data_IF_183201905994
#
_entry.id   IF_183201905994
#
_cell.length_a   1.000
_cell.length_b   1.000
_cell.length_c   1.000
_cell.angle_alpha   90.00
_cell.angle_beta   90.00
_cell.angle_gamma   90.00
#
_symmetry.space_group_name_H-M   'P 1'
#
loop_
_entity.id
_entity.type
_entity.pdbx_description
1 polymer ?
#
# COMPACT_ATOMS: atom_id res chain seq x y z
N UNK A 1 14.30 26.99 -1.09
CA UNK A 1 13.07 25.72 -1.01
C UNK A 1 14.05 24.50 -0.04
N UNK A 2 14.94 24.64 0.63
CA UNK A 2 15.69 23.29 0.90
C UNK A 2 14.89 23.07 2.75
N UNK A 3 14.37 23.87 2.96
CA UNK A 3 13.56 23.75 4.70
C UNK A 3 12.51 23.27 5.61
N UNK A 4 11.99 22.21 4.47
CA UNK A 4 10.87 21.64 4.57
C UNK A 4 11.46 20.15 4.91
N UNK A 5 12.49 19.93 3.99
CA UNK A 5 12.43 18.19 4.16
C UNK A 5 14.03 17.95 5.10
N UNK A 6 14.47 18.93 5.63
CA UNK A 6 15.55 19.31 6.37
C UNK A 6 15.02 18.54 8.40
N UNK A 7 13.96 18.58 8.48
CA UNK A 7 13.74 18.92 9.89
C UNK A 7 13.00 17.53 10.31
N UNK A 8 13.11 16.32 9.98
CA UNK A 8 13.24 14.97 10.29
C UNK A 8 14.57 14.10 10.36
N UNK A 9 15.61 14.79 10.61
CA UNK A 9 16.50 13.67 10.63
C UNK A 9 17.52 14.89 12.09
N UNK A 10 17.20 14.70 12.94
CA UNK A 10 17.67 14.86 14.48
C UNK A 10 17.40 14.75 15.51
N UNK A 11 17.41 13.59 15.96
CA UNK A 11 17.39 12.89 17.62
C UNK A 11 18.23 12.44 18.16
N UNK A 12 19.38 12.38 18.83
CA UNK A 12 20.53 11.91 19.08
C UNK A 12 20.27 11.07 20.39
N UNK A 13 21.12 9.89 19.91
CA UNK A 13 21.17 8.88 20.68
C UNK A 13 22.01 9.04 21.28
N UNK A 14 22.32 8.61 22.59
CA UNK A 14 23.44 8.83 23.61
C UNK A 14 23.65 6.90 24.36
N UNK A 15 24.96 6.49 24.32
CA UNK A 15 25.01 5.19 24.75
C UNK A 15 24.91 5.09 25.69
N UNK A 16 23.79 4.25 26.50
CA UNK A 16 24.34 3.44 27.47
C UNK A 16 25.14 2.51 28.00
N UNK A 17 25.72 2.73 28.74
CA UNK A 17 26.82 2.31 29.46
C UNK A 17 26.66 0.87 29.75
N UNK A 18 28.60 0.28 29.52
CA UNK A 18 28.78 -0.80 30.22
C UNK A 18 28.88 -1.13 31.35
N UNK A 19 28.20 -2.46 31.61
CA UNK A 19 28.28 -3.87 32.71
C UNK A 19 29.42 -4.77 32.48
N UNK A 20 30.23 -4.64 33.23
CA UNK A 20 31.60 -5.17 33.36
C UNK A 20 30.96 -6.72 33.85
N UNK A 21 31.35 -7.96 33.43
CA UNK A 21 31.18 -9.09 34.05
C UNK A 21 32.51 -9.82 35.08
N UNK A 22 32.29 -9.55 35.95
CA UNK A 22 33.22 -9.87 36.69
C UNK A 22 32.74 -10.14 38.48
N UNK A 23 32.11 -11.28 38.64
CA UNK A 23 32.23 -11.69 40.43
C UNK A 23 31.18 -13.02 40.34
N UNK A 24 32.00 -13.88 40.52
CA UNK A 24 31.25 -15.37 41.15
C UNK A 24 32.20 -15.91 41.85
N UNK A 25 32.25 -15.97 43.10
CA UNK A 25 32.89 -16.44 44.04
C UNK A 25 32.43 -18.53 44.29
N UNK A 26 33.86 -19.01 44.52
CA UNK A 26 33.80 -20.38 44.57
C UNK A 26 32.91 -20.55 46.24
N UNK A 27 32.12 -21.79 45.98
CA UNK A 27 31.95 -22.41 46.88
C UNK A 27 32.49 -23.89 47.11
N UNK A 28 33.32 -24.56 47.40
CA UNK A 28 33.21 -25.80 47.84
C UNK A 28 32.48 -26.76 48.95
N UNK A 29 32.11 -28.14 48.88
CA UNK A 29 31.68 -28.88 50.21
C UNK A 29 31.89 -29.96 49.42
N UNK A 30 32.16 -31.01 50.43
CA UNK A 30 32.77 -32.15 49.87
C UNK A 30 32.16 -33.46 49.76
N UNK A 31 32.80 -34.50 49.05
CA UNK A 31 32.07 -36.25 49.11
C UNK A 31 32.23 -36.92 49.61
N UNK A 32 30.88 -37.30 50.36
CA UNK A 32 31.00 -38.53 51.70
C UNK A 32 30.71 -40.10 50.60
N UNK A 33 31.88 -41.14 50.26
CA UNK A 33 32.06 -41.97 49.48
C UNK A 33 31.36 -43.08 50.37
N UNK A 34 30.00 -43.59 49.40
CA UNK A 34 29.73 -45.59 50.70
C UNK A 34 29.89 -46.27 49.35
N UNK A 35 30.65 -46.73 49.39
CA UNK A 35 31.50 -48.27 48.91
C UNK A 35 29.93 -49.00 49.07
N UNK A 36 29.18 -49.61 48.03
CA UNK A 36 28.29 -50.64 48.03
C UNK A 36 28.66 -51.71 47.09
N UNK A 37 29.33 -53.11 47.71
CA UNK A 37 29.38 -54.10 47.24
C UNK A 37 28.21 -54.83 46.37
N UNK A 38 27.96 -54.70 45.17
CA UNK A 38 26.73 -55.66 44.13
C UNK A 38 27.68 -56.97 43.75
N UNK A 39 26.80 -57.90 44.33
CA UNK A 39 26.94 -59.20 43.69
C UNK A 39 26.65 -59.11 42.11
N UNK A 40 27.67 -59.93 41.06
CA UNK A 40 27.75 -60.33 39.63
C UNK A 40 26.28 -61.24 39.23
N UNK A 41 25.53 -61.45 40.13
CA UNK A 41 24.17 -62.00 39.58
C UNK A 41 23.02 -60.80 38.97
N UNK A 42 23.23 -59.83 40.22
CA UNK A 42 22.54 -58.50 40.24
C UNK A 42 22.77 -57.95 39.11
N UNK A 43 23.37 -57.79 38.89
CA UNK A 43 24.02 -56.81 37.20
C UNK A 43 23.59 -57.50 35.83
N UNK A 44 23.13 -58.86 35.80
CA UNK A 44 23.06 -59.44 34.65
C UNK A 44 21.17 -59.06 34.64
N UNK A 45 20.36 -59.14 35.42
CA UNK A 45 18.93 -58.93 35.58
C UNK A 45 18.91 -57.61 35.67
N UNK A 46 19.82 -56.30 35.84
CA UNK A 46 19.48 -54.96 35.69
C UNK A 46 19.39 -55.01 34.49
N UNK A 47 20.37 -55.28 33.32
CA UNK A 47 20.86 -55.18 32.15
C UNK A 47 20.32 -55.42 30.91
N UNK A 48 19.46 -56.79 31.91
CA UNK A 48 17.89 -57.05 30.63
C UNK A 48 16.88 -56.26 30.60
N UNK A 49 16.38 -55.97 32.22
CA UNK A 49 15.50 -54.74 32.53
C UNK A 49 15.94 -53.39 31.64
N UNK A 50 16.68 -52.80 31.61
CA UNK A 50 17.21 -52.05 30.72
C UNK A 50 17.44 -52.25 29.35
N UNK A 51 17.66 -53.21 28.96
CA UNK A 51 17.60 -53.70 27.12
C UNK A 51 16.17 -53.69 27.15
N UNK A 52 15.19 -54.42 27.94
CA UNK A 52 13.93 -54.60 27.65
C UNK A 52 13.03 -52.68 28.07
N UNK A 53 13.69 -52.17 28.64
CA UNK A 53 12.86 -50.82 28.67
C UNK A 53 13.24 -50.04 27.62
N UNK A 54 14.88 -50.29 27.18
CA UNK A 54 14.83 -49.27 25.56
C UNK A 54 14.44 -49.59 24.45
N UNK A 55 14.03 -50.86 24.37
CA UNK A 55 13.28 -51.70 23.27
C UNK A 55 11.54 -50.97 23.70
N UNK A 56 11.27 -50.88 24.43
CA UNK A 56 9.74 -50.63 24.61
C UNK A 56 9.78 -49.18 24.29
N UNK A 57 10.58 -48.36 24.96
CA UNK A 57 10.76 -46.74 24.56
C UNK A 57 10.91 -46.46 23.26
N UNK A 58 12.21 -47.21 22.82
CA UNK A 58 12.28 -47.13 20.90
C UNK A 58 11.30 -47.13 20.39
N UNK A 59 10.18 -48.62 21.02
CA UNK A 59 9.00 -48.82 20.01
C UNK A 59 7.48 -47.88 20.21
N UNK A 60 7.86 -47.44 21.48
CA UNK A 60 6.75 -45.58 21.88
C UNK A 60 7.08 -44.97 21.02
N UNK A 61 8.60 -44.68 21.13
CA UNK A 61 8.81 -43.48 20.41
C UNK A 61 8.55 -42.78 19.02
N UNK A 62 8.92 -44.56 17.78
CA UNK A 62 8.54 -44.95 16.73
C UNK A 62 6.89 -44.26 16.42
N UNK A 63 6.38 -44.83 17.28
CA UNK A 63 5.07 -44.99 17.22
C UNK A 63 4.42 -43.34 17.43
N UNK A 64 5.22 -42.72 18.37
CA UNK A 64 4.95 -41.47 18.78
C UNK A 64 5.65 -40.29 18.01
N UNK A 65 6.43 -40.82 16.81
CA UNK A 65 7.00 -39.65 15.87
C UNK A 65 6.56 -39.97 15.24
N UNK A 66 5.83 -40.80 14.20
CA UNK A 66 5.25 -40.75 13.23
C UNK A 66 3.99 -40.39 13.18
N UNK A 67 3.19 -39.72 14.59
CA UNK A 67 2.18 -38.83 14.78
C UNK A 67 2.72 -37.91 15.83
N UNK A 68 3.55 -37.57 15.11
CA UNK A 68 4.23 -35.96 16.43
C UNK A 68 5.02 -35.44 14.67
N UNK A 69 4.85 -35.97 13.61
CA UNK A 69 5.38 -34.93 12.41
C UNK A 69 3.93 -34.17 12.33
N UNK A 70 4.47 -32.65 13.20
CA UNK A 70 3.51 -31.96 12.58
C UNK A 70 3.14 -31.95 11.19
N UNK A 71 1.92 -32.11 10.63
CA UNK A 71 1.39 -31.71 9.40
C UNK A 71 2.08 -30.29 8.84
N UNK A 72 2.98 -30.27 8.14
CA UNK A 72 3.54 -29.06 7.71
C UNK A 72 1.92 -28.43 7.63
N UNK A 73 2.05 -27.33 7.92
CA UNK A 73 0.00 -26.21 7.84
C UNK A 73 0.53 -26.40 6.34
N UNK A 74 -1.01 -27.57 5.79
CA UNK A 74 -1.53 -26.88 4.49
C UNK A 74 -1.09 -25.42 4.03
N UNK A 75 -0.34 -25.16 3.04
CA UNK A 75 -0.64 -23.96 2.45
C UNK A 75 -1.96 -24.02 2.35
N UNK A 76 -2.83 -23.00 3.51
CA UNK A 76 -4.47 -23.13 2.94
C UNK A 76 -4.18 -22.22 1.74
N UNK A 77 -4.78 -23.34 0.57
CA UNK A 77 -4.62 -22.06 -0.39
C UNK A 77 -5.28 -20.88 -0.59
N UNK A 78 -4.83 -19.66 -0.20
CA UNK A 78 -5.75 -18.58 -0.44
C UNK A 78 -5.99 -17.83 -1.60
N UNK A 79 -6.86 -18.93 -1.66
CA UNK A 79 -7.52 -19.20 -2.72
C UNK A 79 -8.82 -18.55 -3.25
N UNK A 80 -8.95 -17.22 -4.09
CA UNK A 80 -10.43 -16.26 -3.73
C UNK A 80 -10.89 -17.47 -4.95
N UNK A 81 -12.67 -17.21 -4.93
CA UNK A 81 -13.56 -17.49 -5.49
C UNK A 81 -13.34 -17.00 -7.14
N UNK A 82 -13.54 -17.52 -8.65
CA UNK A 82 -12.75 -16.87 -9.62
C UNK A 82 -14.25 -16.11 -9.97
N UNK A 83 -14.08 -14.73 -10.42
CA UNK A 83 -14.37 -13.40 -11.12
C UNK A 83 -15.92 -14.03 -12.34
N UNK A 84 -17.05 -14.12 -11.99
CA UNK A 84 -18.21 -14.22 -12.72
C UNK A 84 -17.72 -13.77 -14.29
N UNK A 85 -17.36 -12.15 -13.82
CA UNK A 85 -16.86 -11.31 -15.23
C UNK A 85 -15.83 -10.56 -15.24
N UNK A 86 -14.96 -10.24 -16.23
CA UNK A 86 -13.73 -9.23 -15.50
C UNK A 86 -14.14 -8.10 -16.50
N UNK A 87 -13.85 -6.92 -15.53
CA UNK A 87 -13.80 -5.32 -15.87
C UNK A 87 -12.83 -4.82 -16.44
N UNK A 88 -12.80 -4.09 -17.98
CA UNK A 88 -11.59 -3.46 -18.55
C UNK A 88 -11.27 -2.02 -17.90
N UNK A 89 -10.07 -1.65 -16.97
CA UNK A 89 -10.26 -0.50 -16.92
C UNK A 89 -9.55 0.14 -18.15
N UNK A 90 -9.57 0.90 -18.32
CA UNK A 90 -9.07 1.73 -19.74
C UNK A 90 -8.38 3.40 -19.67
N UNK A 91 -7.74 3.56 -20.11
CA UNK A 91 -7.16 5.11 -20.55
C UNK A 91 -7.92 6.09 -20.61
N UNK A 92 -7.65 7.20 -19.94
CA UNK A 92 -8.82 8.35 -19.86
C UNK A 92 -9.18 8.37 -21.24
N UNK A 93 -8.31 8.55 -22.10
CA UNK A 93 -8.24 9.47 -23.50
C UNK A 93 -9.22 8.03 -24.52
N UNK A 94 -9.54 7.08 -24.30
CA UNK A 94 -9.65 5.68 -24.87
C UNK A 94 -11.30 5.24 -24.34
N UNK A 95 -11.78 6.34 -23.10
CA UNK A 95 -13.26 6.14 -22.88
C UNK A 95 -13.87 7.30 -24.29
N UNK A 96 -15.49 6.98 -24.43
CA UNK A 96 -16.21 7.71 -25.23
C UNK A 96 -16.76 9.00 -24.08
N UNK A 97 -17.17 10.20 -24.64
CA UNK A 97 -17.57 11.16 -23.80
C UNK A 97 -18.45 10.51 -23.20
N UNK A 98 -19.78 9.89 -23.37
CA UNK A 98 -20.63 9.36 -22.53
C UNK A 98 -19.96 8.84 -21.48
N UNK A 99 -18.92 7.87 -21.59
CA UNK A 99 -18.28 7.24 -20.56
C UNK A 99 -17.45 8.76 -19.18
N UNK A 100 -16.87 9.21 -20.40
CA UNK A 100 -15.94 10.24 -19.41
C UNK A 100 -17.15 11.45 -18.66
N UNK A 101 -18.33 11.32 -18.92
CA UNK A 101 -19.55 12.64 -18.66
C UNK A 101 -20.19 11.32 -17.35
N UNK A 102 -20.38 10.33 -17.61
CA UNK A 102 -20.73 9.05 -16.41
C UNK A 102 -19.69 9.41 -14.93
N UNK A 103 -18.55 9.00 -15.52
CA UNK A 103 -17.78 9.34 -14.61
C UNK A 103 -17.41 10.13 -14.06
N UNK A 104 -17.14 11.59 -14.29
CA UNK A 104 -17.47 12.97 -13.89
C UNK A 104 -18.78 13.49 -13.66
N UNK A 105 -20.05 13.21 -13.94
CA UNK A 105 -21.24 13.22 -13.15
C UNK A 105 -21.15 12.17 -11.58
N UNK A 106 -20.62 11.08 -11.62
CA UNK A 106 -20.66 10.17 -10.23
C UNK A 106 -19.86 10.97 -9.65
N UNK A 107 -18.57 11.42 -10.23
CA UNK A 107 -17.71 12.35 -8.77
C UNK A 107 -18.23 13.34 -8.36
N UNK A 108 -18.79 14.25 -9.19
CA UNK A 108 -19.85 15.22 -8.65
C UNK A 108 -21.20 15.11 -7.56
N UNK A 109 -21.81 13.80 -8.06
CA UNK A 109 -22.60 13.58 -7.18
C UNK A 109 -22.23 12.94 -5.93
N UNK A 110 -21.32 12.22 -5.98
CA UNK A 110 -20.17 11.51 -4.44
C UNK A 110 -19.92 12.64 -3.84
N UNK A 111 -19.79 14.02 -4.19
CA UNK A 111 -19.18 15.18 -3.50
C UNK A 111 -20.12 15.85 -2.85
N UNK A 112 -21.79 15.47 -3.34
CA UNK A 112 -23.32 16.02 -2.29
C UNK A 112 -23.63 15.26 -1.45
N UNK A 113 -23.26 13.52 -1.34
CA UNK A 113 -24.03 12.79 -0.86
C UNK A 113 -23.31 12.75 0.83
N UNK A 114 -24.07 12.89 1.92
CA UNK A 114 -23.68 13.56 3.20
C UNK A 114 -22.17 12.02 3.66
N UNK A 115 -21.56 12.22 3.86
CA UNK A 115 -21.00 11.22 4.92
C UNK A 115 -21.22 10.78 5.99
N UNK A 116 -21.06 9.32 6.35
CA UNK A 116 -21.75 9.02 7.70
C UNK A 116 -20.48 8.90 8.46
N UNK A 117 -19.36 9.19 7.87
CA UNK A 117 -18.14 8.92 8.87
C UNK A 117 -17.74 10.38 9.11
N UNK A 118 -18.04 11.19 8.63
CA UNK A 118 -17.30 12.71 9.47
C UNK A 118 -18.58 13.42 9.19
N UNK A 119 -18.79 14.07 9.96
CA UNK A 119 -19.53 14.97 10.02
C UNK A 119 -19.72 16.17 9.12
N UNK A 120 -20.39 16.83 8.91
CA UNK A 120 -20.29 17.94 7.96
C UNK A 120 -19.78 18.00 6.68
N UNK A 121 -19.24 16.27 6.25
CA UNK A 121 -18.45 15.91 5.40
C UNK A 121 -19.61 15.18 3.88
N UNK A 122 -18.66 15.10 2.83
CA UNK A 122 -19.48 14.07 1.90
C UNK A 122 -18.71 13.24 1.62
N UNK A 123 -19.44 11.71 1.31
CA UNK A 123 -18.46 10.76 0.86
C UNK A 123 -17.42 10.67 -0.08
N UNK A 124 -17.57 11.91 -0.90
CA UNK A 124 -16.10 12.25 -1.57
C UNK A 124 -14.79 12.60 -0.43
N UNK A 125 -15.68 13.28 0.37
CA UNK A 125 -14.29 14.13 1.34
C UNK A 125 -14.09 12.69 2.45
N UNK A 126 -14.54 11.38 2.60
CA UNK A 126 -14.05 10.41 3.32
C UNK A 126 -12.74 9.66 2.61
N UNK A 127 -12.86 10.11 1.62
CA UNK A 127 -11.27 9.34 0.64
C UNK A 127 -10.06 10.25 0.90
N UNK A 128 -10.72 11.57 0.86
CA UNK A 128 -9.62 12.91 1.13
C UNK A 128 -9.20 12.35 3.15
N UNK A 129 -9.83 12.17 3.72
CA UNK A 129 -9.94 12.18 5.24
C UNK A 129 -8.97 10.81 5.22
N UNK A 130 -9.31 9.43 4.85
CA UNK A 130 -9.19 8.18 4.78
C UNK A 130 -7.48 8.11 4.56
N UNK A 131 -7.05 8.93 3.17
CA UNK A 131 -5.63 8.85 2.73
C UNK A 131 -4.69 9.48 3.90
N UNK A 132 -5.57 10.78 4.54
CA UNK A 132 -4.18 11.61 5.35
C UNK A 132 -4.70 11.11 6.59
N UNK A 133 -5.38 10.55 7.32
CA UNK A 133 -4.94 9.68 8.11
C UNK A 133 -4.40 8.34 8.39
N UNK A 134 -5.34 7.49 7.58
CA UNK A 134 -5.00 6.19 7.37
C UNK A 134 -3.72 5.90 6.40
N UNK A 135 -3.42 6.45 4.84
CA UNK A 135 -2.50 6.54 4.15
C UNK A 135 -1.34 6.77 4.48
N UNK A 136 -0.98 7.61 5.40
CA UNK A 136 0.39 7.69 6.05
C UNK A 136 1.12 6.51 6.66
N UNK A 137 -0.13 5.27 7.09
CA UNK A 137 0.83 4.23 7.71
C UNK A 137 0.86 3.21 6.60
N UNK A 138 0.40 3.35 5.37
CA UNK A 138 0.58 2.46 4.32
C UNK A 138 2.00 3.07 2.92
N UNK A 139 2.39 4.35 3.27
CA UNK A 139 3.39 4.52 2.36
C UNK A 139 4.96 4.54 2.72
N UNK A 140 5.80 4.42 2.29
CA UNK A 140 7.19 3.42 2.83
C UNK A 140 6.85 2.18 3.26
N UNK A 141 6.21 1.31 2.88
CA UNK A 141 5.97 0.30 3.54
C UNK A 141 5.61 -0.68 2.26
N UNK A 142 5.10 -2.29 2.63
CA UNK A 142 5.00 -3.28 2.04
C UNK A 142 3.74 -2.95 1.16
N UNK A 143 2.73 -2.17 2.04
CA UNK A 143 1.05 -1.88 1.83
C UNK A 143 0.75 -1.22 0.53
N UNK A 144 2.11 -0.12 0.37
CA UNK A 144 1.76 0.73 -0.90
C UNK A 144 0.66 0.50 -1.16
N UNK A 145 1.51 -0.43 -2.68
CA UNK A 145 0.57 -0.69 -3.75
C UNK A 145 -0.81 -1.11 -3.13
N UNK A 146 -0.78 -2.30 -2.60
CA UNK A 146 -2.43 -2.76 -1.89
C UNK A 146 -3.21 -2.48 -1.43
N UNK A 147 -2.85 -1.40 -1.03
CA UNK A 147 -4.12 -0.41 -0.02
C UNK A 147 -4.57 0.51 -1.28
N UNK A 148 -3.27 1.00 -2.11
CA UNK A 148 -4.09 2.13 -3.27
C UNK A 148 -5.37 1.38 -4.06
N UNK A 149 -4.95 -0.10 -4.49
CA UNK A 149 -5.64 -0.95 -5.04
C UNK A 149 -6.64 -0.87 -4.75
N UNK A 150 -6.80 -1.23 -3.05
CA UNK A 150 -8.25 -1.72 -2.49
C UNK A 150 -9.33 -0.29 -2.21
N UNK A 151 -8.54 0.85 -1.94
CA UNK A 151 -9.20 1.68 -1.73
C UNK A 151 -9.35 2.89 -3.34
N UNK A 152 -9.19 2.13 -4.51
CA UNK A 152 -9.63 2.64 -5.85
C UNK A 152 -10.66 1.41 -6.16
N UNK A 153 -11.10 0.22 -5.35
CA UNK A 153 -11.94 -0.58 -5.19
C UNK A 153 -13.25 0.06 -4.62
N UNK A 154 -13.08 0.21 -2.99
CA UNK A 154 -13.94 1.29 -2.33
C UNK A 154 -14.47 2.29 -2.98
N UNK A 155 -13.20 3.13 -3.90
CA UNK A 155 -14.05 4.48 -4.39
C UNK A 155 -15.06 4.04 -5.67
N UNK A 156 -14.68 2.93 -6.36
CA UNK A 156 -15.34 2.63 -7.31
C UNK A 156 -16.79 2.01 -6.78
N UNK A 157 -17.05 1.37 -6.05
CA UNK A 157 -17.88 0.75 -5.33
C UNK A 157 -18.84 1.50 -4.55
N UNK A 158 -18.26 3.47 -4.09
CA UNK A 158 -18.53 4.35 -3.45
C UNK A 158 -19.71 4.99 -4.98
N UNK A 159 -18.98 4.89 -5.59
CA UNK A 159 -19.48 5.74 -7.15
C UNK A 159 -20.78 4.90 -7.64
N UNK A 160 -20.47 3.66 -7.66
CA UNK A 160 -21.74 2.78 -8.14
C UNK A 160 -22.59 2.72 -7.17
N UNK A 161 -22.77 2.58 -6.16
CA UNK A 161 -23.24 2.57 -4.70
C UNK A 161 -24.35 4.14 -4.67
N UNK A 162 -23.82 5.17 -4.41
CA UNK A 162 -24.37 6.34 -4.45
C UNK A 162 -24.70 6.84 -5.64
N UNK A 163 -24.06 6.96 -6.19
CA UNK A 163 -24.36 8.20 -7.49
C UNK A 163 -24.66 7.10 -9.21
N UNK A 164 -24.50 5.74 -9.18
CA UNK A 164 -25.25 4.83 -10.21
C UNK A 164 -24.22 4.83 -11.38
N UNK A 165 -22.95 4.77 -11.31
CA UNK A 165 -21.91 4.48 -11.84
C UNK A 165 -21.66 3.68 -12.82
N UNK A 166 -21.70 3.63 -14.00
CA UNK A 166 -22.01 2.33 -14.79
C UNK A 166 -20.60 1.72 -15.27
N UNK A 167 -19.36 2.56 -15.31
CA UNK A 167 -17.94 2.62 -15.59
C UNK A 167 -17.10 1.55 -15.13
N UNK A 168 -15.83 1.60 -14.89
CA UNK A 168 -14.68 1.20 -13.98
C UNK A 168 -13.85 2.78 -14.16
N UNK A 169 -13.17 2.60 -12.84
CA UNK A 169 -12.21 3.88 -13.14
C UNK A 169 -11.31 3.75 -13.69
N UNK A 170 -11.14 4.94 -14.31
CA UNK A 170 -10.45 4.91 -15.57
C UNK A 170 -9.31 5.44 -14.82
N UNK A 171 -7.85 5.39 -15.89
CA UNK A 171 -6.47 5.69 -15.62
C UNK A 171 -5.77 6.93 -16.63
N UNK A 172 -5.11 7.53 -15.86
CA UNK A 172 -4.18 8.72 -16.46
C UNK A 172 -2.82 8.01 -16.74
N UNK A 173 -2.69 7.86 -18.25
CA UNK A 173 -1.35 7.28 -18.83
C UNK A 173 -0.81 8.03 -18.80
N UNK A 174 0.38 8.98 -17.47
CA UNK A 174 1.04 9.81 -17.79
C UNK A 174 2.59 9.75 -18.49
N UNK A 175 2.80 8.46 -18.99
CA UNK A 175 4.06 7.56 -19.97
C UNK A 175 3.71 8.58 -20.94
N UNK A 176 2.65 8.71 -21.62
CA UNK A 176 2.33 9.26 -22.63
C UNK A 176 2.68 10.81 -22.73
N UNK A 177 2.77 11.53 -21.50
CA UNK A 177 2.51 12.43 -21.18
C UNK A 177 4.13 13.27 -20.94
N UNK A 178 5.16 12.57 -20.50
CA UNK A 178 6.08 11.98 -20.02
C UNK A 178 7.02 13.56 -20.64
N UNK A 179 6.91 14.37 -21.71
CA UNK A 179 7.72 15.58 -22.35
C UNK A 179 7.68 16.64 -21.61
N UNK A 180 5.89 16.50 -21.29
CA UNK A 180 5.27 17.82 -20.48
C UNK A 180 3.80 17.55 -19.88
N UNK A 181 3.96 16.90 -18.76
CA UNK A 181 2.88 16.76 -18.14
C UNK A 181 1.76 17.92 -18.13
N UNK A 182 2.16 19.35 -18.21
CA UNK A 182 0.85 20.35 -17.87
C UNK A 182 0.29 20.56 -19.22
N UNK A 183 1.25 19.86 -20.07
CA UNK A 183 0.20 20.18 -21.73
C UNK A 183 -0.42 18.73 -21.84
N UNK A 184 -0.36 17.73 -21.15
CA UNK A 184 -1.78 16.56 -21.11
C UNK A 184 -3.45 17.78 -21.48
N UNK A 185 -4.03 16.58 -22.34
CA UNK A 185 -5.17 16.70 -22.25
C UNK A 185 -6.12 16.22 -21.41
N UNK A 186 -5.44 15.59 -20.07
CA UNK A 186 -6.44 15.10 -19.16
C UNK A 186 -6.89 16.69 -18.47
N UNK A 187 -5.73 17.59 -18.33
CA UNK A 187 -6.20 18.95 -17.96
C UNK A 187 -6.93 19.91 -18.43
N UNK A 188 -7.64 19.31 -20.02
CA UNK A 188 -8.60 20.25 -21.04
C UNK A 188 -10.02 20.22 -20.01
N UNK A 189 -10.70 21.37 -20.15
CA UNK A 189 -11.64 22.06 -19.53
C UNK A 189 -12.69 21.39 -20.11
N UNK A 190 -13.15 20.88 -20.90
CA UNK A 190 -14.21 20.40 -21.72
C UNK A 190 -14.03 18.31 -21.65
N UNK A 191 -13.34 18.31 -21.65
CA UNK A 191 -12.93 16.91 -21.61
C UNK A 191 -11.92 16.08 -20.83
N UNK A 192 -11.62 16.60 -19.64
CA UNK A 192 -10.92 16.29 -18.97
C UNK A 192 -11.42 16.89 -17.00
N UNK A 193 -10.43 17.03 -16.84
CA UNK A 193 -10.31 17.66 -15.64
C UNK A 193 -9.97 19.26 -14.94
N UNK A 194 -9.93 19.77 -15.74
CA UNK A 194 -10.12 21.33 -15.73
C UNK A 194 -8.15 21.72 -15.84
N UNK A 195 -7.43 22.59 -15.59
CA UNK A 195 -6.38 23.08 -15.91
C UNK A 195 -5.74 23.31 -14.70
N UNK A 196 -4.87 24.49 -14.45
CA UNK A 196 -4.12 24.42 -13.36
C UNK A 196 -5.22 25.47 -12.16
N UNK A 197 -4.90 25.96 -11.60
CA UNK A 197 -5.63 26.82 -10.57
C UNK A 197 -5.27 28.77 -11.19
N UNK A 198 -5.89 29.37 -10.97
CA UNK A 198 -6.02 30.85 -11.39
C UNK A 198 -4.70 31.44 -11.11
N UNK A 199 -4.04 31.97 -12.23
CA UNK A 199 -2.47 32.33 -11.80
C UNK A 199 -2.70 33.95 -11.11
N UNK A 200 -3.76 34.44 -11.38
CA UNK A 200 -3.98 35.86 -10.76
C UNK A 200 -4.74 35.61 -9.20
N UNK A 201 -5.15 34.31 -8.94
CA UNK A 201 -6.00 34.15 -7.90
C UNK A 201 -5.40 34.54 -6.55
N UNK A 202 -6.12 34.27 -5.13
CA UNK A 202 -5.18 34.24 -4.28
C UNK A 202 -4.93 32.82 -4.09
N UNK A 203 -3.99 32.29 -3.16
CA UNK A 203 -3.24 31.20 -2.69
C UNK A 203 -4.17 30.76 -1.60
N UNK A 204 -4.68 29.54 -1.80
CA UNK A 204 -5.27 28.86 -1.23
C UNK A 204 -4.59 27.63 -0.54
N UNK A 205 -4.66 26.69 -0.42
CA UNK A 205 -4.45 25.48 -0.31
C UNK A 205 -2.49 24.92 -0.84
N UNK A 206 -1.26 24.37 -0.11
CA UNK A 206 -0.46 23.63 -1.12
C UNK A 206 0.28 25.01 -2.26
N UNK A 207 0.32 25.67 -1.84
CA UNK A 207 1.07 26.46 -2.17
C UNK A 207 -0.31 27.09 -4.35
N UNK A 208 -0.94 26.41 -4.15
CA UNK A 208 -1.82 26.51 -5.45
C UNK A 208 -3.34 27.56 -5.17
N UNK A 209 -3.48 27.79 -6.27
CA UNK A 209 -4.81 28.96 -6.24
C UNK A 209 -5.95 27.78 -6.31
N UNK A 210 -7.54 28.36 -6.66
CA UNK A 210 -8.34 28.10 -6.97
C UNK A 210 -8.70 27.46 -8.84
N UNK A 211 -8.88 25.98 -9.39
CA UNK A 211 -9.30 25.65 -10.26
C UNK A 211 -10.29 26.10 -10.80
N UNK A 212 -10.82 26.85 -12.17
CA UNK A 212 -11.60 28.04 -12.04
C UNK A 212 -12.28 27.48 -13.58
N UNK A 213 -11.51 26.23 -14.48
CA UNK A 213 -12.54 25.89 -15.57
C UNK A 213 -12.78 24.15 -15.21
N UNK A 214 -13.09 23.71 -16.08
CA UNK A 214 -13.55 22.51 -15.87
C UNK A 214 -14.65 21.52 -15.35
N UNK A 215 -15.08 20.41 -14.80
CA UNK A 215 -15.59 19.81 -14.66
C UNK A 215 -15.67 19.97 -13.03
N UNK A 216 -14.63 20.44 -12.67
CA UNK A 216 -14.04 20.30 -10.92
C UNK A 216 -13.97 21.62 -10.81
N UNK A 217 -14.31 22.95 -11.34
CA UNK A 217 -14.38 23.78 -10.64
C UNK A 217 -14.78 24.48 -9.56
N UNK A 218 -16.86 23.48 -9.50
CA UNK A 218 -17.25 23.79 -8.16
C UNK A 218 -16.93 22.76 -6.86
N UNK A 219 -15.88 21.99 -6.95
CA UNK A 219 -15.38 20.97 -6.04
C UNK A 219 -15.23 22.02 -4.81
N UNK A 220 -15.35 21.78 -3.38
CA UNK A 220 -15.11 22.11 -2.54
C UNK A 220 -15.02 21.64 -1.24
N UNK A 221 -13.47 20.82 -1.16
CA UNK A 221 -13.15 20.13 -0.38
C UNK A 221 -13.28 20.79 0.79
N UNK A 222 -13.25 20.10 2.20
CA UNK A 222 -13.40 20.47 3.38
C UNK A 222 -12.04 20.27 4.36
N UNK A 223 -11.02 19.74 3.82
CA UNK A 223 -9.57 19.27 4.30
C UNK A 223 -8.46 19.38 4.23
N UNK A 224 -7.72 20.29 4.50
CA UNK A 224 -6.31 20.17 4.41
C UNK A 224 -4.86 19.77 4.96
N UNK A 225 -4.33 18.41 4.83
CA UNK A 225 -4.39 17.50 5.92
C UNK A 225 -5.06 16.92 6.95
N UNK A 226 -4.48 17.30 8.32
CA UNK A 226 -5.18 16.80 9.35
C UNK A 226 -6.71 18.19 9.66
N UNK A 227 -6.44 18.73 9.09
CA UNK A 227 -7.05 20.73 9.72
C UNK A 227 -8.44 20.81 8.55
N UNK A 228 -9.67 20.98 9.55
CA UNK A 228 -10.77 21.36 8.62
C UNK A 228 -10.33 22.72 8.29
N UNK A 229 -10.42 22.57 6.84
CA UNK A 229 -10.22 24.18 6.19
C UNK A 229 -10.98 24.09 4.82
N UNK A 230 -11.77 24.88 4.63
CA UNK A 230 -13.33 24.29 3.65
C UNK A 230 -12.33 25.60 2.00
N UNK A 231 -12.36 24.93 1.10
CA UNK A 231 -11.48 25.22 0.26
C UNK A 231 -12.20 25.35 -1.36
N UNK A 232 -11.79 25.80 -2.03
CA UNK A 232 -11.97 25.66 -4.00
C UNK A 232 -10.95 24.36 -3.95
N UNK A 233 -11.33 23.40 -4.99
CA UNK A 233 -10.31 22.71 -5.54
C UNK A 233 -9.32 23.22 -6.05
N UNK A 234 -7.93 22.78 -5.59
CA UNK A 234 -6.68 24.21 -5.83
C UNK A 234 -5.70 23.07 -6.42
N UNK A 235 -4.85 23.93 -7.16
CA UNK A 235 -3.82 23.23 -8.29
C UNK A 235 -2.66 24.54 -8.13
N UNK A 236 -1.15 24.44 -8.03
CA UNK A 236 0.01 25.03 -8.41
C UNK A 236 0.46 24.51 -9.23
N UNK A 237 0.71 23.77 -10.48
CA UNK A 237 1.59 23.15 -11.04
C UNK A 237 2.82 23.78 -11.18
N UNK A 238 3.78 22.87 -11.12
CA UNK A 238 5.66 23.21 -11.09
C UNK A 238 5.54 24.00 -12.58
N UNK A 239 7.26 25.09 -12.30
CA UNK A 239 7.30 24.92 -13.40
C UNK A 239 8.08 24.38 -14.25
N UNK A 240 8.36 24.65 -15.57
CA UNK A 240 8.34 23.53 -16.70
C UNK A 240 9.68 22.87 -16.06
N UNK A 241 11.08 23.37 -15.65
CA UNK A 241 12.31 22.86 -15.22
C UNK A 241 12.23 22.32 -14.12
N UNK A 242 10.88 22.43 -13.24
CA UNK A 242 10.96 21.55 -12.41
C UNK A 242 10.32 20.57 -12.44
N UNK A 243 9.17 20.52 -13.46
CA UNK A 243 8.48 19.53 -13.85
C UNK A 243 9.29 18.18 -14.73
N UNK A 244 9.86 19.01 -15.50
CA UNK A 244 11.32 18.08 -15.91
C UNK A 244 12.20 17.17 -15.26
N UNK A 245 12.77 17.76 -13.84
CA UNK A 245 13.55 17.37 -13.08
C UNK A 245 12.68 16.38 -12.13
N UNK A 246 11.19 16.67 -11.94
CA UNK A 246 10.49 15.95 -10.76
C UNK A 246 9.66 14.44 -11.81
N UNK A 247 9.03 14.79 -12.80
CA UNK A 247 8.78 13.74 -13.47
C UNK A 247 9.25 13.22 -15.42
N UNK A 248 9.89 14.00 -15.87
CA UNK A 248 10.37 13.63 -17.44
C UNK A 248 11.16 13.04 -17.49
N UNK A 249 11.95 12.52 -16.47
CA UNK A 249 13.43 11.51 -16.59
C UNK A 249 12.85 10.45 -15.84
N UNK A 250 11.68 10.34 -15.44
CA UNK A 250 11.21 8.97 -14.35
C UNK A 250 10.25 8.78 -15.22
N UNK A 251 9.29 9.52 -15.64
CA UNK A 251 8.28 8.96 -16.63
C UNK A 251 8.25 8.45 -18.12
N UNK A 252 9.62 8.80 -18.75
CA UNK A 252 10.33 8.36 -19.93
C UNK A 252 10.27 6.75 -19.86
N UNK A 253 9.76 6.10 -21.52
CA UNK A 253 9.45 4.78 -21.57
C UNK A 253 10.71 3.96 -21.13
N UNK A 254 12.16 4.59 -21.31
CA UNK A 254 13.36 3.83 -21.00
C UNK A 254 13.05 3.89 -19.44
N UNK A 255 12.82 4.56 -18.47
CA UNK A 255 12.90 4.42 -16.95
C UNK A 255 11.43 3.51 -16.83
N UNK A 256 10.45 3.61 -17.23
CA UNK A 256 9.80 2.74 -16.77
C UNK A 256 10.36 1.33 -17.30
N UNK A 257 10.70 1.02 -18.57
CA UNK A 257 11.40 -0.25 -18.81
C UNK A 257 12.38 -1.29 -17.51
N UNK A 258 12.71 -0.23 -17.18
CA UNK A 258 13.49 -0.67 -16.50
C UNK A 258 13.04 -0.47 -15.00
N UNK A 259 12.15 -0.01 -14.26
CA UNK A 259 11.25 -0.75 -13.28
C UNK A 259 10.62 -1.94 -13.59
N UNK A 260 9.79 -1.70 -15.16
CA UNK A 260 9.51 -3.33 -14.86
C UNK A 260 10.17 -4.52 -15.09
N UNK A 261 11.54 -4.18 -14.83
CA UNK A 261 12.43 -5.40 -15.24
C UNK A 261 13.22 -5.79 -13.49
N UNK A 262 12.25 -4.99 -12.36
CA UNK A 262 12.72 -5.21 -11.05
C UNK A 262 12.19 -6.43 -11.02
N UNK A 263 12.36 -7.71 -10.28
CA UNK A 263 11.93 -9.04 -9.88
C UNK A 263 11.60 -9.06 -8.51
N UNK A 264 12.26 -8.61 -7.70
CA UNK A 264 11.81 -8.97 -6.04
C UNK A 264 10.49 -7.74 -5.80
N UNK A 265 9.21 -7.45 -5.15
CA UNK A 265 8.37 -6.81 -5.02
C UNK A 265 8.64 -6.01 -3.99
N UNK A 266 9.51 -5.75 -3.08
CA UNK A 266 10.23 -4.84 -2.30
C UNK A 266 10.72 -3.55 -2.73
N UNK A 267 11.62 -3.84 -3.97
CA UNK A 267 12.28 -3.32 -4.58
C UNK A 267 11.43 -2.37 -5.86
N UNK A 268 10.66 -3.44 -6.49
CA UNK A 268 9.52 -2.73 -7.48
C UNK A 268 8.66 -1.95 -7.18
N UNK A 269 8.10 -2.14 -5.74
CA UNK A 269 6.60 -1.29 -4.71
C UNK A 269 7.88 0.18 -3.92
N UNK A 270 9.75 0.22 -3.85
CA UNK A 270 9.97 1.04 -3.70
C UNK A 270 10.02 2.08 -5.34
N UNK A 271 10.28 1.57 -5.88
CA UNK A 271 10.43 2.25 -7.71
C UNK A 271 9.20 3.08 -7.78
N UNK A 272 8.02 2.04 -7.42
CA UNK A 272 6.60 2.54 -8.36
C UNK A 272 6.64 3.79 -7.45
N UNK A 273 6.55 4.11 -5.45
CA UNK A 273 6.09 4.91 -5.22
C UNK A 273 7.38 6.21 -4.63
N UNK A 274 8.85 5.71 -5.30
CA UNK A 274 9.61 7.03 -4.78
C UNK A 274 9.79 7.35 -6.08
N UNK A 275 9.98 6.72 -7.38
CA UNK A 275 9.98 7.40 -8.65
C UNK A 275 8.90 7.86 -9.66
N UNK A 276 7.49 7.08 -9.34
CA UNK A 276 6.40 7.15 -10.23
C UNK A 276 5.38 7.98 -9.34
N UNK A 277 5.47 7.65 -8.08
CA UNK A 277 4.16 8.55 -7.60
C UNK A 277 4.84 9.65 -6.46
N UNK A 278 5.97 10.22 -6.17
CA UNK A 278 5.91 10.72 -5.02
C UNK A 278 6.50 11.77 -5.68
N UNK A 279 6.88 12.44 -7.16
CA UNK A 279 7.30 13.55 -7.98
C UNK A 279 6.04 14.11 -8.29
N UNK A 280 5.11 13.10 -8.61
CA UNK A 280 3.61 14.07 -9.27
C UNK A 280 2.73 14.83 -7.48
N UNK A 281 2.88 14.76 -6.49
CA UNK A 281 2.18 15.79 -5.67
C UNK A 281 3.07 17.11 -5.78
N UNK A 282 4.18 17.65 -5.54
CA UNK A 282 4.71 18.60 -6.19
C UNK A 282 4.58 19.40 -7.23
N UNK A 283 4.79 17.93 -8.20
CA UNK A 283 4.36 18.74 -9.73
C UNK A 283 3.06 19.18 -9.88
N UNK A 284 1.85 18.65 -9.47
CA UNK A 284 0.55 19.44 -9.79
C UNK A 284 0.26 20.58 -8.65
N UNK A 285 0.78 19.80 -7.13
CA UNK A 285 0.79 21.25 -6.14
C UNK A 285 -0.93 21.34 -5.48
N UNK A 286 -1.27 22.49 -4.71
CA UNK A 286 -2.40 22.29 -4.27
C UNK A 286 -2.74 21.57 -3.43
N UNK A 287 -4.29 20.83 -3.95
CA UNK A 287 -4.40 19.72 -3.07
C UNK A 287 -3.73 18.55 -2.99
N UNK A 288 -3.25 18.39 -4.42
CA UNK A 288 -2.30 17.15 -4.56
C UNK A 288 -0.74 17.23 -3.63
N UNK A 289 -0.87 18.07 -3.27
CA UNK A 289 0.65 18.10 -2.46
C UNK A 289 0.47 17.55 -1.15
N UNK A 290 -0.71 17.55 -0.23
CA UNK A 290 -0.85 17.00 0.69
C UNK A 290 -1.26 15.83 0.70
N UNK A 291 -1.15 14.79 2.12
CA UNK A 291 -1.53 14.11 2.38
C UNK A 291 -3.63 13.61 2.63
N UNK A 292 -3.82 14.84 2.00
CA UNK A 292 -5.69 14.97 1.41
C UNK A 292 -5.30 14.75 -0.31
N UNK A 293 -4.35 14.63 -0.88
CA UNK A 293 -4.38 14.68 -2.10
C UNK A 293 -5.58 14.21 -3.09
N UNK A 294 -6.31 12.66 -2.31
CA UNK A 294 -8.12 12.59 -2.58
C UNK A 294 -8.41 13.39 -2.96
N UNK A 295 -8.91 14.80 -2.48
CA UNK A 295 -9.03 16.00 -2.85
C UNK A 295 -9.29 16.59 -4.18
N UNK A 296 -8.10 16.40 -4.93
CA UNK A 296 -8.12 16.49 -6.32
C UNK A 296 -8.51 15.12 -6.98
N UNK A 297 -9.35 15.23 -7.87
CA UNK A 297 -10.39 13.81 -8.70
C UNK A 297 -9.12 13.20 -9.55
N UNK A 298 -7.96 13.90 -9.95
CA UNK A 298 -7.19 13.17 -10.89
C UNK A 298 -6.41 12.13 -9.33
N UNK A 299 -6.42 11.93 -8.36
CA UNK A 299 -5.69 11.45 -7.52
C UNK A 299 -5.94 9.58 -7.76
N UNK A 300 -7.27 9.50 -8.28
CA UNK A 300 -7.90 8.49 -8.58
C UNK A 300 -7.40 7.56 -10.05
N UNK A 301 -7.10 8.37 -11.06
CA UNK A 301 -6.49 7.91 -12.23
C UNK A 301 -4.75 7.62 -12.17
N UNK A 302 -4.12 8.88 -11.00
CA UNK A 302 -2.79 8.52 -10.87
C UNK A 302 -2.57 6.96 -10.42
N UNK A 303 -3.25 7.18 -9.62
CA UNK A 303 -3.58 5.59 -8.71
C UNK A 303 -3.51 4.18 -9.17
N UNK A 304 -4.63 4.51 -10.21
CA UNK A 304 -4.98 4.12 -11.14
C UNK A 304 -3.88 3.42 -12.32
N UNK A 305 -3.16 4.37 -12.90
CA UNK A 305 -1.85 4.26 -13.54
C UNK A 305 -0.61 3.75 -12.47
N UNK A 306 -0.47 3.61 -11.62
CA UNK A 306 -0.08 3.04 -10.50
C UNK A 306 -0.15 1.73 -10.45
N UNK A 307 -1.46 1.28 -10.27
CA UNK A 307 -1.67 -0.10 -10.31
C UNK A 307 -1.92 -0.57 -11.59
N UNK A 308 -1.86 -0.22 -12.89
CA UNK A 308 -1.93 -0.48 -14.24
C UNK A 308 -0.42 -1.26 -14.38
N UNK A 309 0.53 -0.48 -13.79
CA UNK A 309 2.15 -0.93 -13.84
C UNK A 309 2.23 -1.63 -13.22
N UNK A 310 1.98 -2.26 -11.70
CA UNK A 310 1.64 -3.33 -11.32
C UNK A 310 1.23 -4.12 -11.55
N UNK A 311 -0.40 -4.56 -11.99
CA UNK A 311 -0.92 -5.20 -12.27
C UNK A 311 0.17 -5.64 -13.94
N UNK A 312 0.79 -5.22 -15.41
CA UNK A 312 2.01 -5.36 -15.70
C UNK A 312 2.41 -6.27 -15.25
N UNK A 313 3.43 -5.60 -14.32
CA UNK A 313 4.39 -6.57 -13.69
C UNK A 313 4.12 -8.00 -12.97
N UNK A 314 2.95 -7.98 -12.38
CA UNK A 314 2.58 -9.26 -11.80
C UNK A 314 2.16 -10.15 -13.36
N UNK A 315 1.48 -9.60 -14.39
CA UNK A 315 1.57 -10.95 -15.57
C UNK A 315 2.86 -10.98 -16.42
N UNK A 316 3.84 -10.71 -16.10
CA UNK A 316 5.05 -10.87 -16.66
C UNK A 316 5.36 -12.02 -16.09
N UNK A 317 5.17 -12.43 -15.07
CA UNK A 317 5.19 -13.72 -13.91
C UNK A 317 4.25 -14.14 -13.13
N UNK A 318 3.01 -14.31 -13.10
CA UNK A 318 1.97 -14.44 -12.81
C UNK A 318 1.82 -15.35 -11.13
N UNK A 319 2.52 -16.36 -11.82
CA UNK A 319 2.82 -17.60 -11.00
C UNK A 319 3.85 -17.56 -9.92
N UNK A 320 4.57 -16.31 -9.68
CA UNK A 320 5.40 -15.76 -8.78
C UNK A 320 4.89 -14.78 -8.34
N UNK A 321 4.36 -13.59 -8.93
CA UNK A 321 4.09 -12.16 -8.58
C UNK A 321 2.95 -11.45 -8.42
N UNK A 322 1.86 -12.77 -8.38
CA UNK A 322 0.65 -12.19 -7.99
C UNK A 322 0.46 -13.07 -6.44
N UNK A 323 1.70 -13.77 -6.15
CA UNK A 323 1.89 -13.51 -4.18
C UNK A 323 2.93 -13.01 -3.64
N UNK A 324 3.80 -12.42 -4.42
CA UNK A 324 5.29 -11.66 -4.09
C UNK A 324 4.78 -10.70 -3.48
N UNK A 325 4.99 -10.67 -2.25
CA UNK A 325 4.48 -9.08 -1.28
C UNK A 325 5.88 -9.13 -0.22
N UNK A 326 6.78 -8.46 0.06
CA UNK A 326 8.06 -8.58 0.88
C UNK A 326 8.23 -7.07 1.22
N UNK A 327 8.84 -6.80 2.02
CA UNK A 327 9.86 -5.38 2.36
C UNK A 327 9.15 -5.09 4.56
N UNK A 328 9.07 -4.06 4.53
CA UNK A 328 8.73 -3.29 5.73
C UNK A 328 7.32 -3.56 5.89
N UNK A 329 6.84 -3.96 7.03
CA UNK A 329 5.53 -4.00 7.38
C UNK A 329 4.51 -2.54 7.46
N UNK A 330 5.46 -1.47 8.17
CA UNK A 330 4.85 -0.44 8.56
C UNK A 330 5.91 0.56 8.31
N UNK A 331 5.45 1.87 8.11
CA UNK A 331 6.65 2.95 7.59
C UNK A 331 7.54 3.10 8.65
N UNK A 332 7.37 3.01 10.21
CA UNK A 332 8.66 3.20 10.87
C UNK A 332 9.15 1.89 11.63
N UNK A 333 8.49 0.64 10.68
CA UNK A 333 9.58 -0.36 11.24
C UNK A 333 10.92 -0.84 10.60
N UNK A 334 11.81 -1.33 11.49
CA UNK A 334 13.00 -1.86 10.99
C UNK A 334 12.79 -3.05 10.68
N UNK A 335 11.85 -3.54 10.83
CA UNK A 335 11.54 -5.53 10.56
C UNK A 335 11.06 -5.29 9.01
N UNK A 336 11.60 -5.84 8.24
CA UNK A 336 10.93 -6.58 6.82
C UNK A 336 10.55 -8.00 6.83
N UNK A 337 9.45 -7.90 7.70
CA UNK A 337 8.70 -9.21 8.02
C UNK A 337 7.48 -9.01 7.08
N UNK A 338 7.02 -8.18 6.52
CA UNK A 338 5.64 -7.71 5.70
C UNK A 338 5.19 -9.63 5.13
N UNK A 339 3.80 -10.09 5.34
CA UNK A 339 3.42 -10.90 4.84
C UNK A 339 2.22 -10.53 3.94
N UNK A 340 1.33 -11.61 3.38
CA UNK A 340 0.22 -11.38 2.73
C UNK A 340 -0.47 -11.57 3.91
N UNK A 341 -0.91 -11.91 5.15
CA UNK A 341 -1.81 -11.85 6.08
C UNK A 341 -2.06 -10.71 7.04
N UNK A 342 -1.13 -9.58 6.26
CA UNK A 342 -0.77 -8.32 7.02
C UNK A 342 -2.07 -7.37 6.87
N UNK A 343 -2.58 -6.64 7.77
CA UNK A 343 -4.41 -6.11 7.38
C UNK A 343 -4.17 -4.38 6.50
N UNK A 344 -4.75 -4.64 5.71
CA UNK A 344 -5.23 -3.57 5.29
C UNK A 344 -5.96 -2.60 5.52
N UNK A 345 -5.93 -1.73 6.24
CA UNK A 345 -6.69 -0.76 7.31
C UNK A 345 -7.31 0.39 6.20
N UNK A 346 -8.59 0.47 6.89
CA UNK A 346 -9.61 1.91 6.48
C UNK A 346 -10.39 2.35 7.48
N UNK A 347 -9.86 2.48 8.50
CA UNK A 347 -10.04 3.53 9.47
C UNK A 347 -11.77 3.35 10.00
N UNK A 348 -12.64 2.52 9.20
CA UNK A 348 -13.76 2.13 9.77
C UNK A 348 -14.54 2.79 8.69
N UNK A 349 -13.85 3.40 7.58
CA UNK A 349 -14.58 3.45 6.09
C UNK A 349 -15.24 2.21 5.63
N UNK A 350 -14.81 1.23 6.02
CA UNK A 350 -15.14 -0.12 5.07
C UNK A 350 -14.20 -1.19 5.87
N UNK A 351 -14.25 -2.47 5.92
CA UNK A 351 -14.31 -3.76 6.56
C UNK A 351 -12.69 -3.54 5.84
N UNK A 352 -11.72 -3.63 7.01
CA UNK A 352 -10.22 -3.81 7.32
C UNK A 352 -10.27 -5.41 6.23
N UNK A 353 -9.28 -5.65 5.44
CA UNK A 353 -9.00 -6.86 4.69
C UNK A 353 -7.33 -7.03 4.39
N UNK A 354 -7.32 -8.35 4.83
CA UNK A 354 -5.71 -9.08 4.40
C UNK A 354 -5.26 -8.41 3.11
N UNK A 355 -4.20 -8.55 3.10
CA UNK A 355 -3.07 -8.13 2.03
C UNK A 355 -3.60 -8.43 0.57
N UNK A 356 -3.33 -10.21 0.64
CA UNK A 356 -3.54 -11.07 -0.21
C UNK A 356 -5.10 -11.34 -0.70
N UNK A 357 -6.11 -10.59 -0.27
CA UNK A 357 -7.34 -9.73 -1.36
C UNK A 357 -7.05 -9.19 -2.25
N UNK A 358 -5.63 -7.97 -1.97
CA UNK A 358 -5.27 -7.10 -3.18
C UNK A 358 -4.44 -7.55 -3.99
N UNK A 359 -3.91 -9.05 -4.00
CA UNK A 359 -2.86 -9.60 -4.60
C UNK A 359 -3.33 -9.50 -6.20
N UNK A 360 -4.40 -10.31 -6.22
CA UNK A 360 -5.53 -10.93 -8.02
C UNK A 360 -6.21 -10.38 -8.13
N UNK A 361 -5.85 -9.51 -9.15
CA UNK A 361 -7.31 -8.40 -9.63
C UNK A 361 -8.28 -9.29 -10.46
N UNK A 362 -7.93 -10.55 -10.87
CA UNK A 362 -8.84 -11.21 -11.49
C UNK A 362 -9.78 -12.08 -10.97
N UNK A 363 -9.45 -12.48 -9.17
CA UNK A 363 -10.15 -13.06 -8.63
C UNK A 363 -10.78 -12.58 -7.43
N UNK A 364 -11.69 -13.18 -6.50
CA UNK A 364 -12.24 -12.75 -5.25
C UNK A 364 -13.39 -11.38 -5.51
N UNK A 365 -12.93 -10.10 -5.49
CA UNK A 365 -13.72 -8.82 -5.17
C UNK A 365 -13.42 -7.94 -6.19
N UNK A 366 -12.18 -8.02 -6.69
CA UNK A 366 -11.63 -6.80 -8.01
C UNK A 366 -12.20 -6.96 -8.72
N UNK A 367 -12.08 -8.05 -9.09
CA UNK A 367 -12.85 -8.60 -10.78
C UNK A 367 -12.38 -7.73 -11.91
N UNK A 368 -10.85 -7.30 -12.32
CA UNK A 368 -10.45 -6.03 -13.01
C UNK A 368 -9.27 -6.23 -13.67
N UNK A 369 -9.02 -6.27 -14.67
CA UNK A 369 -7.98 -6.04 -15.75
C UNK A 369 -7.99 -5.11 -16.48
N UNK A 370 -6.47 -4.75 -16.98
CA UNK A 370 -5.92 -3.70 -17.66
C UNK A 370 -6.02 -3.63 -19.34
#
# INVERSE_FOLDING_TARGET
MDGIWRSFHKKDYSPASTIDPDDVEHQHEPETRTVRTDTAAQRWTHWQKLAIFLVIFGLVSLEVWEHAIPSHPSHRSLSQSPCQSIAIRREWRALTADERDDFVRSVKCLSTVPSRWMHNGTVYDDFAYLHGSIGKWCHHSASFLPWHRWTLHIWEASLREHCGFRGHVPYWDWTRDWMDIAASSIWDAESGFGGNGDPTGQVTVGNGTCVEDGPFANLRPIRYNNTYVAHCLSRGFADKPTLDRLLGKRFNPRSIGRIMRVDDYKDFNWEAEFHLHNGMHPAIGGDFLAMTAANDPIFFLHHAQLDHIWWQWQQQQPESRLSAYSGRHMVNSTDENASLQDVLMFGGLVENVPVWHAMDTENGKLCYRY
#
